data_IF_401087668264
#
_entry.id   IF_401087668264
#
_cell.length_a   1.000
_cell.length_b   1.000
_cell.length_c   1.000
_cell.angle_alpha   90.00
_cell.angle_beta   90.00
_cell.angle_gamma   90.00
#
_symmetry.space_group_name_H-M   'P 1'
#
loop_
_entity.id
_entity.type
_entity.pdbx_description
1 polymer ?
#
# COMPACT_ATOMS: atom_id res chain seq x y z
N UNK A 1 17.51 20.57 -12.13
CA UNK A 1 16.34 20.09 -11.61
C UNK A 1 16.40 19.64 -10.32
N UNK A 2 15.37 20.03 -9.58
CA UNK A 2 14.94 19.72 -8.17
C UNK A 2 13.76 18.73 -8.04
N UNK A 3 13.65 17.82 -7.88
CA UNK A 3 11.99 16.74 -7.77
C UNK A 3 12.25 16.52 -6.69
N UNK A 4 11.43 16.99 -5.32
CA UNK A 4 10.65 16.31 -4.19
C UNK A 4 9.28 16.24 -4.27
N UNK A 5 9.53 14.56 -3.87
CA UNK A 5 8.01 14.18 -3.72
C UNK A 5 7.66 13.53 -2.31
N UNK A 6 7.10 13.03 -1.95
CA UNK A 6 6.11 12.75 -0.72
C UNK A 6 4.77 11.84 -1.38
N UNK A 7 4.63 10.53 -1.20
CA UNK A 7 3.82 10.14 -1.32
C UNK A 7 3.50 9.22 -0.03
N UNK A 8 1.96 9.04 0.17
CA UNK A 8 1.55 8.44 1.06
C UNK A 8 -0.09 8.26 0.12
N UNK A 9 0.18 6.71 -0.08
CA UNK A 9 -0.94 6.08 -0.58
C UNK A 9 -1.64 5.03 0.54
N UNK A 10 -2.99 5.17 1.33
CA UNK A 10 -3.42 4.96 2.20
C UNK A 10 -4.70 4.72 1.06
N UNK A 11 -4.51 3.33 0.60
CA UNK A 11 -6.01 2.62 0.11
C UNK A 11 -6.81 2.77 1.18
N UNK A 12 -7.73 3.90 1.09
CA UNK A 12 -8.98 4.06 2.37
C UNK A 12 -10.26 3.21 1.53
N UNK A 13 -11.21 3.20 2.69
CA UNK A 13 -12.06 2.73 2.22
C UNK A 13 -12.16 0.92 1.42
N UNK A 14 -11.24 0.27 1.46
CA UNK A 14 -11.03 -0.43 0.80
C UNK A 14 -12.64 -1.45 0.63
N UNK A 15 -12.81 -2.43 -0.10
CA UNK A 15 -14.50 -3.14 0.27
C UNK A 15 -15.60 -2.32 0.28
N UNK A 16 -15.93 -1.11 -0.11
CA UNK A 16 -16.87 -0.07 0.42
C UNK A 16 -18.10 -0.81 -0.56
N UNK A 17 -18.03 -0.99 -1.60
CA UNK A 17 -19.10 -1.50 -2.24
C UNK A 17 -19.96 -2.61 -1.36
N UNK A 18 -18.59 -3.25 -0.96
CA UNK A 18 -19.03 -5.07 -0.50
C UNK A 18 -19.57 -5.07 1.31
N UNK A 19 -19.17 -3.60 1.67
CA UNK A 19 -19.50 -2.89 2.84
C UNK A 19 -21.27 -2.73 2.53
N UNK A 20 -21.45 -1.90 1.48
CA UNK A 20 -22.68 -1.18 1.48
C UNK A 20 -23.79 -2.59 0.73
N UNK A 21 -23.63 -3.44 -0.04
CA UNK A 21 -24.01 -4.05 -0.41
C UNK A 21 -24.78 -5.25 0.73
N UNK A 22 -23.74 -5.83 1.60
CA UNK A 22 -23.90 -6.29 3.34
C UNK A 22 -24.71 -5.53 4.34
N UNK A 23 -25.12 -4.19 3.97
CA UNK A 23 -25.64 -3.13 4.56
C UNK A 23 -24.46 -3.19 6.38
N UNK A 24 -22.81 -3.32 6.14
CA UNK A 24 -22.43 -3.17 7.27
C UNK A 24 -22.29 -1.98 7.71
N UNK A 25 -22.42 -1.46 9.11
CA UNK A 25 -21.89 -0.53 9.71
C UNK A 25 -20.47 -0.06 9.34
N UNK A 26 -20.26 1.27 9.47
CA UNK A 26 -19.22 1.70 10.01
C UNK A 26 -18.17 3.00 10.95
N UNK A 27 -17.81 2.41 12.02
CA UNK A 27 -17.02 3.25 13.22
C UNK A 27 -16.45 4.07 12.46
N UNK A 28 -16.10 4.93 13.75
CA UNK A 28 -15.21 6.12 13.45
C UNK A 28 -14.09 6.34 12.89
N UNK A 29 -13.44 5.22 13.10
CA UNK A 29 -11.88 4.82 13.01
C UNK A 29 -11.88 4.01 11.69
N UNK A 30 -12.99 4.20 10.47
CA UNK A 30 -13.15 3.05 9.62
C UNK A 30 -13.27 2.03 8.96
N UNK A 31 -13.21 1.53 10.27
CA UNK A 31 -13.19 -0.05 10.35
C UNK A 31 -15.21 -0.45 10.40
N UNK A 32 -15.24 -1.57 10.04
CA UNK A 32 -16.67 -2.21 9.92
C UNK A 32 -17.14 -2.60 11.52
N UNK A 33 -18.11 -2.14 12.19
CA UNK A 33 -18.63 -2.61 13.91
C UNK A 33 -18.64 -4.04 13.52
N UNK A 34 -18.20 -4.56 14.44
CA UNK A 34 -18.09 -5.76 14.94
C UNK A 34 -19.71 -6.43 15.57
N UNK A 35 -20.98 -6.93 14.26
CA UNK A 35 -22.32 -6.62 15.25
C UNK A 35 -22.22 -8.38 14.96
N UNK A 36 -21.45 -8.91 15.57
CA UNK A 36 -21.34 -10.35 15.76
C UNK A 36 -20.33 -10.85 17.12
N UNK A 37 -20.82 -10.98 18.05
CA UNK A 37 -19.67 -11.57 19.42
C UNK A 37 -20.15 -13.07 19.71
N UNK A 38 -18.69 -13.52 19.85
CA UNK A 38 -19.11 -14.84 20.79
C UNK A 38 -19.68 -15.56 22.17
N UNK A 39 -20.27 -16.46 21.88
CA UNK A 39 -21.12 -16.35 23.54
C UNK A 39 -20.65 -17.60 23.66
N UNK A 40 -21.31 -18.34 24.36
CA UNK A 40 -21.79 -19.56 25.34
C UNK A 40 -21.58 -21.12 23.85
N UNK A 41 -20.52 -21.95 23.72
CA UNK A 41 -20.48 -23.21 23.52
C UNK A 41 -21.80 -23.23 22.87
N UNK A 42 -22.80 -23.69 21.93
CA UNK A 42 -24.45 -24.08 22.46
C UNK A 42 -23.71 -25.80 21.18
N UNK A 43 -24.90 -27.14 21.67
CA UNK A 43 -24.59 -27.97 21.29
C UNK A 43 -24.86 -27.89 19.45
N UNK A 44 -24.48 -28.85 18.81
CA UNK A 44 -24.55 -28.97 17.58
C UNK A 44 -25.48 -29.34 16.94
N UNK A 45 -26.26 -28.75 16.40
CA UNK A 45 -27.92 -29.16 15.53
C UNK A 45 -26.96 -30.37 14.75
N UNK A 46 -26.61 -30.72 13.84
CA UNK A 46 -26.47 -31.81 13.66
C UNK A 46 -25.74 -32.74 14.12
N UNK A 47 -24.72 -32.77 15.45
CA UNK A 47 -24.09 -33.38 16.02
C UNK A 47 -24.52 -33.07 17.26
N UNK A 48 -25.19 -33.91 18.21
CA UNK A 48 -25.90 -33.50 19.75
C UNK A 48 -24.79 -33.87 20.70
N UNK A 49 -23.86 -34.42 20.68
CA UNK A 49 -23.31 -35.05 21.25
C UNK A 49 -21.76 -34.17 21.60
N UNK A 50 -21.70 -33.25 20.32
CA UNK A 50 -20.32 -32.07 20.25
C UNK A 50 -21.05 -30.77 20.65
N UNK A 51 -20.24 -29.69 20.89
CA UNK A 51 -20.60 -28.39 21.09
C UNK A 51 -19.47 -27.81 20.30
N UNK A 52 -20.93 -26.38 19.65
CA UNK A 52 -19.87 -25.44 18.94
C UNK A 52 -19.97 -23.73 19.36
N UNK A 53 -18.88 -22.95 18.92
CA UNK A 53 -19.23 -21.76 19.55
C UNK A 53 -20.55 -21.01 18.82
N UNK A 54 -21.45 -20.50 19.99
CA UNK A 54 -22.58 -19.81 19.46
C UNK A 54 -21.96 -18.09 19.28
N UNK A 55 -22.74 -17.81 18.99
CA UNK A 55 -22.30 -16.12 18.28
C UNK A 55 -24.01 -15.67 18.49
N UNK A 56 -23.78 -14.21 19.36
CA UNK A 56 -24.84 -13.07 19.72
C UNK A 56 -24.56 -12.19 18.35
N UNK A 57 -25.71 -11.89 17.95
CA UNK A 57 -25.92 -11.03 16.93
C UNK A 57 -26.14 -9.42 17.73
N UNK A 58 -25.51 -8.36 17.59
CA UNK A 58 -26.19 -7.05 17.61
C UNK A 58 -27.03 -6.49 16.29
N UNK A 59 -27.94 -6.34 16.30
CA UNK A 59 -28.67 -5.75 15.18
C UNK A 59 -28.34 -4.26 14.42
N UNK A 60 -28.81 -3.80 15.72
CA UNK A 60 -28.08 -2.43 15.38
C UNK A 60 -26.58 -1.89 14.41
N UNK A 61 -25.64 -2.79 14.21
CA UNK A 61 -24.20 -2.73 13.59
C UNK A 61 -24.92 -2.83 12.10
N UNK A 62 -26.23 -3.04 11.54
CA UNK A 62 -26.52 -3.54 10.60
C UNK A 62 -27.14 -2.57 9.75
N UNK A 63 -27.35 -2.23 8.33
CA UNK A 63 -28.64 -1.32 7.75
C UNK A 63 -29.77 -2.52 7.28
N UNK A 64 -30.62 -1.87 7.68
CA UNK A 64 -32.05 -3.23 7.47
C UNK A 64 -32.35 -3.39 6.39
N UNK A 65 -31.86 -2.97 5.41
CA UNK A 65 -31.82 -2.90 4.05
C UNK A 65 -31.30 -3.54 3.60
N UNK A 66 -29.96 -4.01 4.35
CA UNK A 66 -28.69 -4.75 4.16
C UNK A 66 -28.83 -6.82 3.74
N UNK A 67 -28.17 -6.87 2.66
CA UNK A 67 -28.31 -8.40 2.52
C UNK A 67 -28.44 -9.36 3.93
N UNK A 68 -27.44 -8.75 5.02
CA UNK A 68 -27.21 -9.56 6.52
C UNK A 68 -28.28 -9.57 7.43
N UNK A 69 -29.15 -8.63 7.07
CA UNK A 69 -30.90 -8.17 8.03
C UNK A 69 -31.95 -8.41 7.31
N UNK A 70 -31.56 -8.88 5.57
CA UNK A 70 -32.89 -9.91 5.16
C UNK A 70 -32.34 -11.22 5.14
N UNK A 71 -31.29 -11.73 5.36
CA UNK A 71 -30.72 -13.26 5.46
C UNK A 71 -31.48 -13.32 6.60
N UNK A 72 -31.19 -12.88 7.91
CA UNK A 72 -31.97 -12.93 9.29
C UNK A 72 -33.95 -12.66 9.48
N UNK A 73 -33.96 -11.76 8.72
CA UNK A 73 -35.34 -11.57 8.60
C UNK A 73 -35.95 -13.16 7.79
N UNK A 74 -35.59 -13.49 6.63
CA UNK A 74 -35.82 -14.68 6.04
C UNK A 74 -35.48 -15.98 6.86
N UNK A 75 -34.51 -16.20 7.93
CA UNK A 75 -34.29 -17.15 9.00
C UNK A 75 -35.63 -17.23 9.84
N UNK A 76 -36.23 -16.25 10.39
CA UNK A 76 -37.49 -16.10 11.39
C UNK A 76 -38.66 -16.01 10.42
N UNK A 77 -38.78 -16.43 9.37
CA UNK A 77 -39.52 -16.52 8.47
C UNK A 77 -39.88 -18.52 7.87
N UNK A 78 -39.24 -19.10 8.63
CA UNK A 78 -38.86 -20.61 8.13
C UNK A 78 -40.00 -21.51 8.69
N UNK A 79 -40.35 -22.41 8.28
CA UNK A 79 -41.14 -23.60 9.14
C UNK A 79 -40.41 -24.00 9.91
N UNK A 80 -40.92 -24.50 11.62
CA UNK A 80 -40.64 -25.31 12.44
C UNK A 80 -39.53 -26.42 11.91
N UNK A 81 -38.41 -27.10 11.88
CA UNK A 81 -37.64 -27.48 11.71
C UNK A 81 -36.93 -27.60 10.12
N UNK A 82 -36.66 -26.03 9.51
CA UNK A 82 -35.89 -25.28 8.90
C UNK A 82 -35.03 -24.52 9.48
N UNK A 83 -33.59 -24.78 10.21
CA UNK A 83 -32.79 -23.61 10.60
C UNK A 83 -31.70 -23.51 9.45
N UNK A 84 -31.42 -22.17 9.13
CA UNK A 84 -30.04 -21.89 8.74
C UNK A 84 -29.17 -21.85 10.49
N UNK A 85 -28.78 -22.81 10.58
CA UNK A 85 -27.92 -22.67 12.10
C UNK A 85 -27.50 -22.09 12.42
N UNK A 86 -27.89 -21.65 14.36
CA UNK A 86 -27.83 -20.50 14.71
C UNK A 86 -25.91 -20.07 15.07
N UNK A 87 -25.29 -21.49 14.47
CA UNK A 87 -24.06 -20.83 14.13
C UNK A 87 -23.50 -20.65 12.98
N UNK A 88 -24.17 -21.26 12.24
CA UNK A 88 -23.48 -21.58 10.57
C UNK A 88 -23.62 -19.89 10.06
N UNK A 89 -24.74 -19.61 10.13
CA UNK A 89 -25.30 -18.11 9.17
C UNK A 89 -24.22 -16.62 10.64
N UNK A 90 -24.24 -16.92 11.55
CA UNK A 90 -23.70 -16.27 12.77
C UNK A 90 -22.28 -15.83 12.85
N UNK A 91 -21.67 -16.97 12.86
CA UNK A 91 -20.38 -17.10 12.41
C UNK A 91 -20.13 -16.94 10.94
N UNK A 92 -20.60 -16.92 9.77
CA UNK A 92 -20.43 -16.07 8.71
C UNK A 92 -20.44 -14.84 8.48
N UNK A 93 -20.95 -14.12 9.19
CA UNK A 93 -21.52 -12.81 9.69
C UNK A 93 -20.49 -12.10 10.61
N UNK A 94 -19.73 -12.95 11.73
CA UNK A 94 -18.84 -12.49 12.20
C UNK A 94 -17.38 -12.53 11.48
N UNK A 95 -17.04 -13.76 10.71
CA UNK A 95 -15.98 -14.21 9.73
C UNK A 95 -16.05 -13.28 8.51
N UNK A 96 -16.80 -12.20 8.07
CA UNK A 96 -17.17 -11.46 6.95
C UNK A 96 -16.45 -10.14 7.46
N UNK A 97 -17.29 -9.44 8.50
CA UNK A 97 -16.81 -8.27 9.80
C UNK A 97 -15.04 -8.53 9.79
N UNK A 98 -14.78 -9.32 10.52
CA UNK A 98 -13.41 -10.07 10.80
C UNK A 98 -12.65 -9.91 9.40
N UNK A 99 -12.85 -10.59 8.49
CA UNK A 99 -11.94 -11.08 7.36
C UNK A 99 -12.24 -9.55 6.65
N UNK A 100 -12.94 -8.12 6.35
CA UNK A 100 -12.98 -7.09 6.19
C UNK A 100 -12.52 -6.41 6.54
N UNK A 101 -12.24 -6.00 7.89
CA UNK A 101 -11.52 -5.69 8.85
C UNK A 101 -9.33 -5.95 8.90
N UNK A 102 -9.57 -7.08 8.88
CA UNK A 102 -8.29 -7.82 8.68
C UNK A 102 -7.37 -7.34 7.79
N UNK A 103 -8.33 -7.49 6.24
CA UNK A 103 -7.82 -6.95 4.91
C UNK A 103 -7.70 -5.46 5.12
N UNK A 104 -8.49 -4.47 5.29
CA UNK A 104 -8.22 -3.09 5.51
C UNK A 104 -7.33 -2.82 6.25
N UNK A 105 -6.62 -3.66 7.31
CA UNK A 105 -6.19 -3.26 8.64
C UNK A 105 -4.35 -3.86 7.41
N UNK A 106 -4.62 -4.93 6.93
CA UNK A 106 -3.60 -5.31 6.09
C UNK A 106 -2.92 -4.22 4.83
N UNK A 107 -4.32 -4.19 3.82
CA UNK A 107 -4.40 -3.38 2.55
C UNK A 107 -4.09 -1.42 2.92
N UNK A 108 -4.55 -1.34 4.46
CA UNK A 108 -4.37 0.46 4.48
C UNK A 108 -3.24 0.72 4.94
N UNK A 109 -2.45 -0.31 5.62
CA UNK A 109 -0.76 -0.30 5.99
C UNK A 109 -0.01 -0.04 4.54
N UNK A 110 1.25 0.89 5.19
CA UNK A 110 2.33 1.16 4.10
C UNK A 110 3.09 0.44 4.16
N UNK A 111 2.88 -1.04 3.72
CA UNK A 111 3.75 -1.96 3.09
C UNK A 111 4.60 -1.66 2.11
N UNK A 112 6.18 -2.17 2.00
CA UNK A 112 6.87 -1.20 1.15
C UNK A 112 6.85 0.07 0.54
N UNK A 113 6.38 0.83 1.33
CA UNK A 113 6.10 2.15 0.23
C UNK A 113 7.38 3.34 1.37
N UNK A 114 8.02 3.90 0.66
CA UNK A 114 9.22 4.83 1.08
C UNK A 114 8.81 6.44 0.94
N UNK A 115 8.06 6.90 2.07
CA UNK A 115 7.36 8.09 2.09
C UNK A 115 7.92 9.56 1.66
N UNK A 116 9.43 9.55 1.53
CA UNK A 116 10.07 10.88 1.01
C UNK A 116 10.97 10.25 -0.12
N UNK A 117 11.20 11.07 -1.18
CA UNK A 117 12.36 11.15 -2.27
C UNK A 117 12.75 11.91 -2.48
N UNK A 118 13.86 12.50 -2.91
CA UNK A 118 14.85 13.74 -3.44
C UNK A 118 15.54 13.53 -4.61
N UNK A 119 15.36 13.88 -5.80
CA UNK A 119 16.47 13.99 -6.65
C UNK A 119 17.05 15.29 -7.03
N UNK A 120 18.39 15.89 -6.90
CA UNK A 120 18.57 17.07 -7.37
C UNK A 120 19.43 16.43 -8.55
N UNK A 121 20.21 17.47 -9.90
CA UNK A 121 20.78 17.02 -10.42
C UNK A 121 21.28 18.49 -11.10
N UNK A 122 22.62 18.80 -11.13
CA UNK A 122 23.20 20.26 -11.73
C UNK A 122 24.25 19.59 -12.63
N UNK A 123 24.01 20.70 -13.30
CA UNK A 123 25.32 20.79 -14.79
C UNK A 123 25.27 22.10 -15.42
N UNK A 124 27.19 22.50 -15.32
CA UNK A 124 27.46 23.56 -15.87
C UNK A 124 28.22 23.39 -17.15
N UNK A 125 28.04 24.00 -17.77
CA UNK A 125 28.35 24.51 -19.36
C UNK A 125 29.40 25.39 -19.45
N UNK A 126 30.45 24.95 -19.62
CA UNK A 126 31.60 25.60 -20.23
C UNK A 126 31.84 26.60 -21.52
N UNK A 127 31.25 27.91 -21.18
CA UNK A 127 31.22 28.22 -22.77
C UNK A 127 32.61 29.32 -23.65
N UNK A 128 33.34 29.26 -22.35
CA UNK A 128 34.39 30.61 -22.85
C UNK A 128 35.90 29.59 -21.64
N UNK A 129 36.99 30.36 -22.35
CA UNK A 129 38.06 30.33 -21.59
C UNK A 129 38.81 28.46 -22.23
N UNK A 130 39.65 28.22 -21.37
CA UNK A 130 40.48 27.11 -21.56
C UNK A 130 39.31 25.51 -21.87
N UNK A 131 38.26 25.74 -20.67
CA UNK A 131 37.76 24.79 -20.54
C UNK A 131 36.36 24.85 -21.72
N UNK A 132 36.16 25.70 -22.36
CA UNK A 132 35.24 26.03 -23.31
C UNK A 132 35.17 24.60 -23.86
N UNK A 133 33.68 24.19 -24.37
CA UNK A 133 33.67 22.95 -25.02
C UNK A 133 33.04 21.23 -23.40
N UNK A 134 33.65 21.74 -22.53
CA UNK A 134 33.71 21.12 -21.22
C UNK A 134 32.22 21.04 -20.53
N UNK A 135 31.45 20.01 -20.07
CA UNK A 135 30.75 20.26 -19.08
C UNK A 135 30.56 18.84 -17.85
N UNK A 136 30.07 19.59 -17.06
CA UNK A 136 30.46 19.06 -15.64
C UNK A 136 29.14 18.66 -14.61
N UNK A 137 28.72 18.11 -14.72
CA UNK A 137 27.42 17.86 -13.67
C UNK A 137 27.30 16.98 -12.71
N UNK A 138 26.45 16.52 -11.99
CA UNK A 138 26.30 15.97 -10.20
C UNK A 138 25.03 15.29 -10.30
N UNK A 139 24.12 14.62 -9.62
CA UNK A 139 23.21 14.29 -9.46
C UNK A 139 23.18 13.56 -8.06
N UNK A 140 22.27 13.59 -6.79
CA UNK A 140 22.39 13.14 -5.78
C UNK A 140 20.96 12.78 -5.88
N UNK A 141 19.99 11.28 -5.33
CA UNK A 141 19.39 10.96 -5.39
C UNK A 141 18.83 10.12 -3.87
N UNK A 142 18.09 10.92 -2.58
CA UNK A 142 17.61 9.83 -1.60
C UNK A 142 16.30 9.70 -1.54
N UNK A 143 16.21 8.40 -0.73
CA UNK A 143 14.81 7.66 -0.77
C UNK A 143 14.92 7.26 0.51
N UNK A 144 14.07 7.49 1.63
CA UNK A 144 14.01 7.01 2.66
C UNK A 144 13.37 5.41 3.41
N UNK A 145 13.61 5.71 3.89
CA UNK A 145 14.13 4.06 4.22
C UNK A 145 12.00 3.31 4.03
N UNK A 146 11.69 2.19 3.84
CA UNK A 146 10.28 1.72 4.01
C UNK A 146 10.11 0.96 4.99
N UNK A 147 8.60 1.09 5.14
CA UNK A 147 7.95 -0.05 6.20
C UNK A 147 8.15 -1.37 5.71
N UNK A 148 8.88 -2.41 6.60
CA UNK A 148 9.28 -3.61 5.92
C UNK A 148 8.21 -4.49 6.71
N UNK A 149 7.89 -4.21 8.39
CA UNK A 149 6.89 -5.00 9.31
C UNK A 149 6.24 -4.36 10.18
N UNK A 150 5.73 -4.71 10.90
CA UNK A 150 5.04 -4.31 12.29
C UNK A 150 5.10 -5.59 13.07
N UNK A 151 5.89 -5.36 14.26
CA UNK A 151 5.74 -6.02 15.70
C UNK A 151 5.17 -5.67 16.71
N UNK A 152 3.99 -6.28 17.37
CA UNK A 152 3.58 -5.22 18.43
C UNK A 152 3.13 -3.65 18.89
N UNK A 153 3.21 -3.17 17.57
CA UNK A 153 2.96 -2.09 17.02
C UNK A 153 4.44 -0.70 17.04
N UNK A 154 5.01 -1.28 16.97
CA UNK A 154 6.58 -0.93 16.55
C UNK A 154 7.20 -1.58 15.08
N UNK A 155 6.67 -0.37 14.24
CA UNK A 155 7.17 -0.48 12.88
C UNK A 155 8.57 -0.67 12.74
N UNK A 156 8.72 -1.89 11.57
CA UNK A 156 10.45 -2.15 11.30
C UNK A 156 10.53 -1.32 9.51
N UNK A 157 11.27 -0.21 9.92
CA UNK A 157 11.76 0.55 9.12
C UNK A 157 13.37 -0.51 8.38
N UNK A 158 13.27 -0.59 7.12
CA UNK A 158 13.99 -0.56 6.21
C UNK A 158 15.63 0.32 6.06
N UNK A 159 16.55 -0.20 5.46
CA UNK A 159 17.75 0.95 5.10
C UNK A 159 17.47 2.19 3.93
N UNK A 160 17.41 3.64 4.72
CA UNK A 160 17.61 4.72 3.59
C UNK A 160 18.27 4.74 2.39
N UNK A 161 18.14 4.86 1.30
CA UNK A 161 19.12 4.59 -0.03
C UNK A 161 19.47 6.16 -0.45
N UNK A 162 20.76 5.98 -0.50
CA UNK A 162 21.29 7.14 -1.15
C UNK A 162 21.91 7.08 -2.34
N UNK A 163 22.21 7.70 -3.63
CA UNK A 163 23.17 7.41 -4.69
C UNK A 163 23.40 9.16 -5.15
N UNK A 164 24.96 8.79 -5.23
CA UNK A 164 25.53 10.35 -6.24
C UNK A 164 25.50 9.54 -7.67
N UNK A 165 25.24 10.48 -8.97
CA UNK A 165 25.52 9.93 -10.01
C UNK A 165 26.97 11.65 -10.37
N UNK A 166 27.58 11.44 -11.22
CA UNK A 166 28.74 12.12 -12.08
C UNK A 166 28.46 12.23 -13.57
N UNK A 167 28.27 13.15 -13.98
CA UNK A 167 28.45 13.98 -15.56
C UNK A 167 29.56 14.37 -15.68
N UNK A 168 30.50 14.01 -17.08
CA UNK A 168 31.28 14.88 -17.75
C UNK A 168 31.23 14.51 -18.82
N UNK A 169 30.94 15.53 -20.01
CA UNK A 169 31.14 15.63 -21.52
C UNK A 169 32.09 16.89 -21.56
N UNK A 170 32.15 16.52 -23.21
CA UNK A 170 33.07 17.00 -23.82
C UNK A 170 32.36 17.50 -25.55
N UNK A 171 32.52 18.81 -26.03
CA UNK A 171 32.37 19.12 -26.53
C UNK A 171 33.17 20.21 -27.71
N UNK A 172 33.47 19.34 -28.89
CA UNK A 172 34.20 20.21 -30.02
C UNK A 172 33.85 20.41 -31.54
N UNK A 173 34.07 20.92 -31.93
CA UNK A 173 34.56 21.98 -33.54
C UNK A 173 35.25 21.78 -33.82
N UNK A 174 36.39 20.86 -34.94
CA UNK A 174 36.96 21.25 -35.24
C UNK A 174 37.29 21.03 -36.76
N UNK A 175 37.70 21.84 -37.35
CA UNK A 175 37.46 21.98 -39.17
C UNK A 175 38.92 21.60 -39.36
N UNK A 176 38.94 20.93 -40.40
CA UNK A 176 40.26 21.10 -41.47
C UNK A 176 41.23 20.06 -41.10
N UNK A 177 41.73 18.59 -40.98
CA UNK A 177 43.37 18.28 -40.81
C UNK A 177 43.22 17.79 -39.26
N UNK A 178 42.55 17.86 -38.54
CA UNK A 178 42.17 17.37 -36.78
C UNK A 178 42.25 15.24 -37.12
N UNK A 179 42.30 15.01 -35.96
CA UNK A 179 42.51 13.36 -36.09
C UNK A 179 41.18 13.07 -35.51
N UNK A 180 39.73 13.41 -36.22
CA UNK A 180 38.44 13.10 -35.72
C UNK A 180 37.62 13.47 -37.08
N UNK A 181 38.42 14.14 -38.26
CA UNK A 181 37.66 14.72 -38.93
C UNK A 181 36.65 16.08 -39.12
N UNK A 182 36.07 16.44 -40.39
CA UNK A 182 35.46 17.84 -40.14
C UNK A 182 33.63 17.33 -39.57
N UNK A 183 33.79 18.09 -38.31
CA UNK A 183 32.28 17.80 -37.58
C UNK A 183 32.50 18.16 -35.99
N UNK A 184 31.18 18.46 -35.51
CA UNK A 184 31.24 18.68 -34.24
C UNK A 184 30.97 17.00 -33.43
N UNK A 185 31.77 16.58 -32.74
CA UNK A 185 32.05 15.67 -31.85
C UNK A 185 31.40 16.06 -30.29
N UNK A 186 30.74 14.93 -29.85
CA UNK A 186 30.59 15.41 -28.21
C UNK A 186 30.83 13.73 -27.30
N UNK A 187 31.64 14.02 -26.40
CA UNK A 187 31.89 12.67 -25.84
C UNK A 187 31.02 12.98 -24.16
N UNK A 188 30.49 11.85 -23.46
CA UNK A 188 30.01 11.80 -22.63
C UNK A 188 30.21 10.53 -21.43
N UNK A 189 30.98 11.04 -20.32
CA UNK A 189 31.13 9.57 -19.52
C UNK A 189 30.20 9.99 -18.66
N UNK A 190 29.56 8.67 -17.81
CA UNK A 190 28.65 8.88 -16.95
C UNK A 190 29.26 7.74 -16.15
N UNK A 191 28.83 8.45 -14.73
CA UNK A 191 29.36 7.12 -13.25
C UNK A 191 27.80 7.22 -12.55
N UNK A 192 27.10 6.03 -12.52
CA UNK A 192 26.36 6.10 -11.67
C UNK A 192 26.55 5.19 -9.92
N UNK A 193 26.08 5.37 -9.21
CA UNK A 193 26.23 4.96 -7.87
C UNK A 193 27.93 5.33 -7.30
N UNK A 194 28.15 6.22 -7.06
CA UNK A 194 29.66 7.08 -7.63
C UNK A 194 30.41 6.14 -6.62
N UNK A 195 29.28 6.26 -5.23
CA UNK A 195 30.01 5.77 -4.09
C UNK A 195 29.65 3.90 -3.44
N UNK A 196 29.67 3.13 -4.69
CA UNK A 196 29.28 2.10 -4.46
C UNK A 196 28.31 2.05 -3.14
N UNK A 197 27.33 2.47 -2.90
CA UNK A 197 26.47 2.12 -1.69
C UNK A 197 25.44 1.16 -1.93
N UNK A 198 25.72 -0.19 -1.49
CA UNK A 198 24.68 -1.65 -1.15
C UNK A 198 23.46 -1.25 -0.29
#
# INVERSE_FOLDING_TARGET
>A
QLNASHTDRIVSNSFSKAVDYLGLTEGADGLVVQGATEAAMVPDPEDPENTIQGYILDLDAYDPNGVIMQLIDLQNTLPEGLSLDNTGISQAIYTVADNINDRREQDEKRWGLRPYRFNVFTSYDFKEGILKGWTIGGGYRWTAANIIGEENVVEYEGEPISEADFLLRYRTARSKGGLLGDGRWTFQLNIQNLFDND
#
